data_IF_540643316406
#
_entry.id   IF_540643316406
#
_cell.length_a   1.000
_cell.length_b   1.000
_cell.length_c   1.000
_cell.angle_alpha   90.00
_cell.angle_beta   90.00
_cell.angle_gamma   90.00
#
_symmetry.space_group_name_H-M   'P 1'
#
loop_
_entity.id
_entity.type
_entity.pdbx_description
1 polymer ?
#
# COMPACT_ATOMS: atom_id res chain seq x y z
N UNK A 1 9.87 -35.05 35.84
CA UNK A 1 9.93 -35.52 34.03
C UNK A 1 8.10 -34.60 33.95
N UNK A 2 8.33 -33.76 33.46
CA UNK A 2 6.79 -33.12 33.02
C UNK A 2 6.75 -33.45 31.48
N UNK A 3 5.70 -33.79 31.05
CA UNK A 3 5.30 -34.19 29.87
C UNK A 3 4.81 -32.61 29.21
N UNK A 4 5.61 -31.69 28.43
CA UNK A 4 4.99 -30.72 27.61
C UNK A 4 3.58 -31.16 26.84
N UNK A 5 2.72 -30.55 27.31
CA UNK A 5 1.67 -30.46 26.14
C UNK A 5 1.79 -29.83 24.83
N UNK A 6 1.60 -30.61 23.27
CA UNK A 6 2.01 -30.76 21.98
C UNK A 6 1.64 -29.29 21.44
N UNK A 7 2.41 -28.80 20.66
CA UNK A 7 1.88 -27.28 20.13
C UNK A 7 0.78 -27.62 19.83
N UNK A 8 -0.18 -26.50 19.09
CA UNK A 8 -1.32 -26.58 18.54
C UNK A 8 -0.34 -26.50 16.72
N UNK A 9 -0.43 -28.07 16.02
CA UNK A 9 -0.46 -28.25 14.60
C UNK A 9 -1.00 -26.64 14.07
N UNK A 10 0.09 -26.07 12.80
CA UNK A 10 -0.34 -24.99 12.17
C UNK A 10 -1.51 -25.38 11.36
N UNK A 11 -2.77 -25.04 11.44
CA UNK A 11 -4.27 -25.04 10.46
C UNK A 11 -3.51 -24.94 9.38
N UNK A 12 -4.19 -26.18 8.60
CA UNK A 12 -3.53 -26.20 7.05
C UNK A 12 -4.02 -24.68 6.45
N UNK A 13 -3.54 -24.03 5.33
CA UNK A 13 -4.30 -22.86 4.89
C UNK A 13 -5.60 -22.87 4.44
N UNK A 14 -6.47 -22.11 4.55
CA UNK A 14 -7.81 -22.84 4.74
C UNK A 14 -7.62 -22.46 2.81
N UNK A 15 -8.87 -23.08 2.11
CA UNK A 15 -8.87 -22.37 0.54
C UNK A 15 -8.31 -20.86 0.23
N UNK A 16 -7.22 -20.30 -0.40
CA UNK A 16 -7.09 -19.22 -0.76
C UNK A 16 -8.32 -18.54 -0.88
N UNK A 17 -9.10 -17.37 -0.32
CA UNK A 17 -10.30 -16.80 -0.71
C UNK A 17 -9.39 -15.79 -2.10
N UNK A 18 -9.27 -16.32 -3.61
CA UNK A 18 -8.75 -15.45 -4.56
C UNK A 18 -9.75 -14.74 -5.00
N UNK A 19 -9.13 -13.65 -4.81
CA UNK A 19 -10.05 -12.18 -5.91
C UNK A 19 -8.71 -11.89 -7.04
N UNK A 20 -9.40 -11.45 -8.35
CA UNK A 20 -8.27 -10.56 -8.95
C UNK A 20 -9.29 -9.46 -9.17
N UNK A 21 -8.15 -8.21 -9.86
CA UNK A 21 -8.92 -7.24 -9.56
C UNK A 21 -9.32 -6.89 -10.98
N UNK A 22 -9.39 -7.71 -11.79
CA UNK A 22 -10.14 -7.61 -13.51
C UNK A 22 -9.96 -9.01 -13.49
N UNK A 23 -11.21 -9.94 -14.29
CA UNK A 23 -11.24 -10.90 -15.50
C UNK A 23 -9.91 -10.92 -16.60
N UNK A 24 -9.01 -12.01 -17.13
CA UNK A 24 -8.72 -12.00 -17.97
C UNK A 24 -8.99 -11.18 -19.48
N UNK A 25 -8.72 -10.19 -20.04
CA UNK A 25 -9.13 -9.03 -20.82
C UNK A 25 -8.03 -9.26 -21.76
N UNK A 26 -7.43 -10.25 -23.07
CA UNK A 26 -6.57 -9.50 -23.95
C UNK A 26 -6.38 -8.22 -24.69
N UNK A 27 -7.24 -7.52 -24.26
CA UNK A 27 -7.60 -6.23 -25.04
C UNK A 27 -6.86 -5.22 -24.27
N UNK A 28 -6.97 -5.23 -22.61
CA UNK A 28 -6.48 -4.29 -21.70
C UNK A 28 -5.26 -4.83 -21.24
N UNK A 29 -5.14 -5.94 -20.82
CA UNK A 29 -4.16 -6.71 -19.91
C UNK A 29 -2.84 -7.25 -20.23
N UNK A 30 -2.96 -7.33 -21.56
CA UNK A 30 -2.18 -8.59 -22.54
C UNK A 30 -2.05 -9.75 -21.34
N UNK A 31 -0.84 -10.38 -20.96
CA UNK A 31 -0.59 -12.08 -20.70
C UNK A 31 -0.81 -11.83 -18.94
N UNK A 32 -0.61 -10.83 -18.31
CA UNK A 32 -0.58 -10.46 -16.91
C UNK A 32 -1.49 -9.26 -16.61
N UNK A 33 -2.35 -9.62 -15.71
CA UNK A 33 -3.23 -8.56 -15.06
C UNK A 33 -2.70 -8.53 -13.67
N UNK A 34 -2.58 -6.98 -13.38
CA UNK A 34 -1.53 -6.89 -12.58
C UNK A 34 -2.56 -6.97 -10.88
N UNK A 35 -1.84 -7.34 -10.08
CA UNK A 35 -2.70 -7.81 -8.57
C UNK A 35 -3.33 -6.74 -8.19
N UNK A 36 -3.49 -5.09 -8.29
CA UNK A 36 -4.42 -4.54 -8.09
C UNK A 36 -4.17 -3.50 -9.11
N UNK A 37 -5.27 -2.59 -9.13
CA UNK A 37 -5.71 -1.50 -9.88
C UNK A 37 -6.20 -0.34 -9.22
N UNK A 38 -5.77 1.18 -9.86
CA UNK A 38 -6.01 2.34 -9.61
C UNK A 38 -6.85 2.36 -10.95
N UNK A 39 -8.18 2.52 -10.62
CA UNK A 39 -9.04 2.65 -12.03
C UNK A 39 -10.27 4.60 -11.74
N UNK A 40 -9.62 4.85 -10.73
CA UNK A 40 -10.12 6.21 -10.50
C UNK A 40 -10.00 6.96 -11.00
N UNK A 41 -11.09 8.15 -11.57
CA UNK A 41 -10.43 9.46 -12.48
C UNK A 41 -10.81 8.43 -13.80
N UNK A 42 -11.03 7.24 -13.92
CA UNK A 42 -10.94 6.92 -15.53
C UNK A 42 -12.59 6.44 -15.78
N UNK A 43 -13.12 5.90 -17.04
CA UNK A 43 -14.78 5.77 -17.78
C UNK A 43 -14.42 4.21 -16.89
N UNK A 44 -15.78 4.14 -16.17
CA UNK A 44 -16.04 2.91 -15.44
C UNK A 44 -16.41 1.65 -17.07
N UNK A 45 -15.81 0.44 -16.44
CA UNK A 45 -15.50 -0.57 -17.61
C UNK A 45 -16.53 -1.21 -18.40
N UNK A 46 -17.78 -1.18 -17.56
CA UNK A 46 -19.22 -1.90 -17.94
C UNK A 46 -20.54 -1.06 -17.27
N UNK A 47 -21.62 -1.15 -17.35
CA UNK A 47 -23.27 -0.55 -16.60
C UNK A 47 -22.79 -1.27 -15.17
N UNK A 48 -22.80 -2.17 -14.89
CA UNK A 48 -22.56 -2.68 -13.23
C UNK A 48 -21.68 -1.87 -12.78
N UNK A 49 -19.89 -1.09 -13.29
CA UNK A 49 -19.75 -0.55 -12.71
C UNK A 49 -20.19 0.98 -12.80
N UNK A 50 -20.37 1.43 -13.77
CA UNK A 50 -21.37 3.10 -13.54
C UNK A 50 -22.33 2.93 -12.55
N UNK A 51 -23.16 1.76 -12.31
CA UNK A 51 -24.16 2.02 -11.65
C UNK A 51 -23.44 1.39 -10.21
N UNK A 52 -22.85 1.54 -9.66
CA UNK A 52 -22.10 0.84 -8.70
C UNK A 52 -21.25 2.17 -8.24
N UNK A 53 -20.59 2.81 -9.60
CA UNK A 53 -19.76 4.17 -8.81
C UNK A 53 -21.15 5.24 -8.49
N UNK A 54 -22.46 5.11 -9.28
CA UNK A 54 -23.27 6.35 -9.21
C UNK A 54 -23.66 5.46 -7.58
N UNK A 55 -24.46 4.94 -7.09
CA UNK A 55 -24.37 4.40 -5.74
C UNK A 55 -23.37 4.68 -4.75
N UNK A 56 -22.54 4.88 -4.70
CA UNK A 56 -21.08 5.62 -4.27
C UNK A 56 -21.36 6.88 -4.09
N UNK A 57 -21.06 7.60 -5.10
CA UNK A 57 -21.47 9.02 -5.56
C UNK A 57 -22.63 9.72 -4.51
N UNK A 58 -24.03 9.18 -4.76
CA UNK A 58 -25.19 9.46 -4.27
C UNK A 58 -25.46 9.31 -2.73
N UNK A 59 -24.80 8.39 -2.29
CA UNK A 59 -24.80 7.89 -0.63
C UNK A 59 -23.62 8.86 0.26
N UNK A 60 -24.41 9.30 1.20
CA UNK A 60 -24.10 10.34 2.04
C UNK A 60 -23.06 9.54 2.98
N UNK A 61 -21.73 10.16 2.97
CA UNK A 61 -20.86 8.98 3.49
C UNK A 61 -20.21 7.88 2.98
N UNK A 62 -20.33 7.65 2.13
CA UNK A 62 -19.22 7.19 1.07
C UNK A 62 -18.10 7.51 1.18
N UNK A 63 -16.93 6.69 1.26
CA UNK A 63 -16.01 6.79 1.76
C UNK A 63 -15.07 6.99 0.14
N UNK A 64 -14.86 4.91 -0.54
CA UNK A 64 -13.90 4.78 -1.44
C UNK A 64 -15.10 3.40 -1.76
N UNK A 65 -14.59 3.13 -2.94
CA UNK A 65 -15.01 1.71 -3.74
C UNK A 65 -14.05 0.85 -4.66
N UNK A 66 -14.34 -0.20 -4.06
CA UNK A 66 -13.98 -1.28 -4.67
C UNK A 66 -14.59 -2.38 -5.47
N UNK A 67 -13.82 -2.98 -6.62
CA UNK A 67 -14.26 -3.78 -7.18
C UNK A 67 -13.66 -5.31 -7.31
N UNK A 68 -13.80 -6.14 -7.47
CA UNK A 68 -13.05 -7.62 -7.26
C UNK A 68 -13.69 -8.82 -7.94
N UNK A 69 -13.21 -9.80 -8.40
CA UNK A 69 -13.80 -11.02 -8.60
C UNK A 69 -13.63 -11.70 -7.82
N UNK A 70 -14.50 -12.48 -7.27
CA UNK A 70 -14.10 -14.10 -6.55
C UNK A 70 -13.99 -15.66 -7.75
N UNK A 71 -12.89 -16.06 -7.54
CA UNK A 71 -12.73 -17.25 -8.57
C UNK A 71 -12.95 -18.83 -7.42
N UNK A 72 -13.92 -18.49 -6.54
CA UNK A 72 -14.41 -19.60 -5.57
C UNK A 72 -14.96 -20.55 -5.63
N UNK A 73 -15.83 -19.83 -7.02
CA UNK A 73 -17.28 -20.34 -7.42
C UNK A 73 -17.14 -20.71 -9.19
N UNK A 74 -18.15 -21.61 -9.37
CA UNK A 74 -17.57 -22.34 -10.99
C UNK A 74 -18.11 -21.23 -11.97
N UNK A 75 -18.22 -19.97 -11.82
CA UNK A 75 -18.34 -19.17 -12.88
C UNK A 75 -17.82 -18.01 -11.69
N UNK A 76 -17.07 -17.50 -11.88
CA UNK A 76 -16.53 -15.63 -11.62
C UNK A 76 -17.50 -15.00 -10.93
N UNK A 77 -17.54 -14.50 -9.45
CA UNK A 77 -18.38 -13.72 -9.27
C UNK A 77 -17.76 -11.94 -9.19
N UNK A 78 -18.77 -11.55 -9.60
CA UNK A 78 -18.40 -9.88 -8.95
C UNK A 78 -18.78 -9.30 -7.50
N UNK A 79 -17.75 -8.47 -7.01
CA UNK A 79 -17.74 -8.30 -6.10
C UNK A 79 -17.48 -6.68 -5.86
N UNK A 80 -18.50 -5.82 -5.36
CA UNK A 80 -18.03 -4.55 -4.56
C UNK A 80 -18.23 -4.55 -3.47
N UNK A 81 -16.79 -3.11 -2.85
CA UNK A 81 -16.40 -3.46 -1.60
C UNK A 81 -16.69 -2.31 -1.55
N UNK A 82 -17.94 -1.62 -0.50
CA UNK A 82 -18.27 -0.26 -0.25
C UNK A 82 -17.58 0.48 1.09
N UNK A 83 -16.56 0.88 1.02
CA UNK A 83 -16.02 1.78 2.57
C UNK A 83 -17.26 3.29 3.31
N UNK A 84 -17.60 3.21 4.11
CA UNK A 84 -18.43 4.35 4.81
C UNK A 84 -18.17 4.93 6.09
N UNK A 85 -18.26 5.94 6.36
CA UNK A 85 -18.51 6.33 7.65
C UNK A 85 -19.46 6.10 8.42
N UNK A 86 -20.46 5.33 8.45
CA UNK A 86 -21.48 4.84 9.30
C UNK A 86 -21.21 3.52 9.55
N UNK A 87 -20.82 2.19 8.07
CA UNK A 87 -21.33 1.30 7.93
C UNK A 87 -22.44 0.60 7.86
N UNK A 88 -23.29 1.79 6.94
CA UNK A 88 -25.10 1.45 6.82
C UNK A 88 -24.55 0.52 5.21
N UNK A 89 -25.69 -0.99 5.88
CA UNK A 89 -25.56 -2.08 4.15
C UNK A 89 -26.23 -1.21 3.19
N UNK A 90 -25.70 -1.46 2.14
CA UNK A 90 -26.45 -1.33 0.77
C UNK A 90 -26.14 -2.00 -0.03
N UNK A 91 -27.38 -2.51 -0.36
CA UNK A 91 -27.89 -3.63 -1.28
C UNK A 91 -26.72 -4.09 -2.46
N UNK A 92 -26.48 -5.33 -2.15
CA UNK A 92 -25.59 -5.88 -3.63
C UNK A 92 -24.17 -5.61 -3.44
N UNK A 93 -23.66 -4.95 -2.39
CA UNK A 93 -22.15 -4.16 -1.56
C UNK A 93 -22.04 -4.87 -0.75
N UNK A 94 -20.59 -5.23 -0.34
CA UNK A 94 -20.01 -5.70 1.00
C UNK A 94 -19.98 -4.48 1.56
N UNK A 95 -20.36 -3.89 2.64
CA UNK A 95 -19.65 -2.79 2.76
C UNK A 95 -19.12 -3.06 4.70
N UNK A 96 -18.09 -1.72 4.74
CA UNK A 96 -17.39 -1.73 6.01
C UNK A 96 -17.13 -0.22 6.18
N UNK A 97 -17.53 -0.31 8.09
CA UNK A 97 -17.16 1.35 8.39
C UNK A 97 -15.64 1.78 8.28
N UNK A 98 -15.23 3.29 8.31
CA UNK A 98 -13.83 3.53 8.23
C UNK A 98 -13.70 3.73 9.73
N UNK A 99 -12.27 2.83 9.79
CA UNK A 99 -11.56 2.71 11.11
C UNK A 99 -11.64 1.41 11.77
N UNK A 100 -13.24 0.81 11.19
CA UNK A 100 -13.14 -0.65 11.52
C UNK A 100 -12.03 -1.49 10.95
N UNK A 101 -11.63 -2.92 11.55
CA UNK A 101 -10.98 -3.90 10.93
C UNK A 101 -12.16 -4.68 9.69
N UNK A 102 -12.26 -4.49 8.45
CA UNK A 102 -12.88 -5.45 7.88
C UNK A 102 -12.51 -6.73 8.02
N UNK A 103 -13.67 -7.81 7.57
CA UNK A 103 -13.77 -9.32 7.51
C UNK A 103 -12.38 -9.87 6.54
N UNK A 104 -11.89 -10.96 7.32
CA UNK A 104 -11.12 -11.48 6.07
C UNK A 104 -11.60 -11.46 4.49
N UNK A 105 -12.46 -11.74 4.53
CA UNK A 105 -13.27 -11.74 2.76
C UNK A 105 -13.14 -10.69 2.34
N UNK A 106 -13.80 -9.34 3.01
CA UNK A 106 -13.90 -7.81 2.51
C UNK A 106 -12.50 -7.65 2.28
N UNK A 107 -11.32 -7.86 3.54
CA UNK A 107 -10.48 -7.47 3.52
C UNK A 107 -9.37 -8.06 2.10
N UNK A 108 -9.86 -9.06 1.41
CA UNK A 108 -9.24 -9.96 0.60
C UNK A 108 -9.65 -9.32 -0.59
N UNK A 109 -10.88 -9.00 -1.08
CA UNK A 109 -11.69 -8.17 -1.90
C UNK A 109 -10.80 -6.88 -2.31
N UNK A 110 -10.90 -5.97 -1.16
CA UNK A 110 -10.05 -4.73 -1.58
C UNK A 110 -8.70 -4.57 -1.48
N UNK A 111 -7.56 -5.97 -1.40
CA UNK A 111 -6.72 -5.91 -1.35
C UNK A 111 -5.87 -6.51 -2.77
N UNK A 112 -6.91 -7.29 -3.79
CA UNK A 112 -6.76 -7.55 -4.94
C UNK A 112 -8.39 -7.04 -5.75
N UNK A 113 -8.39 -6.15 -5.69
CA UNK A 113 -9.76 -4.96 -6.41
C UNK A 113 -8.96 -4.28 -7.06
N UNK A 114 -9.89 -3.38 -7.88
CA UNK A 114 -9.54 -2.14 -9.08
C UNK A 114 -10.25 -1.32 -7.88
N UNK A 115 -9.97 -0.33 -7.46
CA UNK A 115 -10.28 0.91 -6.80
C UNK A 115 -10.79 1.80 -7.62
N UNK A 116 -12.33 1.72 -7.83
CA UNK A 116 -13.24 2.49 -9.02
C UNK A 116 -13.34 3.85 -8.31
N UNK A 117 -13.54 4.56 -7.30
CA UNK A 117 -14.16 5.49 -6.79
C UNK A 117 -13.87 5.76 -5.64
N UNK A 118 -13.68 6.96 -4.91
CA UNK A 118 -13.42 8.09 -3.69
C UNK A 118 -13.90 9.00 -3.79
N UNK A 119 -14.33 9.41 -2.36
CA UNK A 119 -15.28 10.57 -2.07
C UNK A 119 -13.92 11.96 -2.41
N UNK A 120 -12.81 11.31 -1.59
CA UNK A 120 -11.60 12.26 -1.98
C UNK A 120 -10.90 12.87 -3.48
N UNK A 121 -10.86 13.74 -3.81
CA UNK A 121 -10.35 13.75 -5.00
C UNK A 121 -8.71 12.86 -5.25
N UNK A 122 -8.72 12.18 -6.64
CA UNK A 122 -7.59 11.36 -6.73
C UNK A 122 -6.18 12.15 -6.47
N UNK A 123 -5.36 11.56 -5.89
CA UNK A 123 -3.96 12.74 -5.84
C UNK A 123 -2.32 11.73 -6.25
N UNK A 124 -1.43 12.18 -6.91
CA UNK A 124 -0.65 11.31 -7.01
C UNK A 124 -0.07 11.09 -5.98
N UNK A 125 0.91 9.34 -6.30
CA UNK A 125 1.60 9.45 -4.74
C UNK A 125 3.33 9.50 -5.52
N UNK A 126 3.96 10.32 -4.75
CA UNK A 126 5.23 10.29 -4.75
C UNK A 126 6.06 9.43 -4.22
N UNK A 127 7.13 8.70 -4.93
CA UNK A 127 8.06 7.68 -4.64
C UNK A 127 9.28 8.60 -4.21
N UNK A 128 9.42 8.15 -2.67
CA UNK A 128 10.64 8.96 -2.01
C UNK A 128 11.94 8.26 -2.54
N UNK A 129 13.32 9.01 -3.02
CA UNK A 129 14.28 8.48 -3.62
C UNK A 129 14.87 8.08 -2.44
N UNK A 130 15.74 6.76 -2.09
CA UNK A 130 16.56 6.37 -0.98
C UNK A 130 17.68 7.14 -0.85
N UNK A 131 18.75 6.70 -1.81
CA UNK A 131 20.57 7.23 -2.39
C UNK A 131 20.19 8.32 -3.76
N UNK A 132 21.22 9.01 -3.55
CA UNK A 132 21.52 9.90 -4.51
C UNK A 132 22.04 9.78 -5.40
N UNK A 133 22.69 8.68 -5.30
CA UNK A 133 23.13 8.24 -7.18
C UNK A 133 22.90 6.37 -6.63
N UNK A 134 22.10 5.55 -7.79
CA UNK A 134 21.65 4.19 -8.09
C UNK A 134 22.45 3.91 -9.87
N UNK A 135 23.38 3.16 -10.13
CA UNK A 135 24.19 3.42 -10.98
C UNK A 135 25.03 1.72 -11.26
N UNK A 136 25.58 1.33 -12.12
CA UNK A 136 26.50 0.89 -12.53
C UNK A 136 27.93 -0.38 -11.56
N UNK A 137 27.52 0.66 -10.29
CA UNK A 137 28.88 0.85 -9.03
C UNK A 137 28.29 0.45 -7.86
N UNK A 138 26.61 0.81 -7.73
CA UNK A 138 25.47 0.63 -6.97
C UNK A 138 24.93 1.95 -6.14
N UNK A 139 24.48 1.82 -5.35
CA UNK A 139 23.43 2.90 -4.79
C UNK A 139 24.81 3.60 -3.82
N UNK A 140 24.66 4.76 -3.63
CA UNK A 140 25.49 5.42 -2.48
C UNK A 140 24.62 6.77 -2.09
N UNK A 141 25.24 7.21 -1.32
CA UNK A 141 24.95 8.75 -0.70
C UNK A 141 25.96 9.69 -0.87
N UNK A 142 26.37 10.89 -2.16
CA UNK A 142 27.38 11.88 -1.89
C UNK A 142 27.74 11.86 -0.93
N UNK A 143 29.09 12.47 -0.49
CA UNK A 143 29.64 13.34 1.02
C UNK A 143 29.66 14.32 1.31
N UNK A 144 28.79 15.06 0.27
CA UNK A 144 27.34 16.26 0.83
C UNK A 144 26.51 16.53 0.73
N UNK A 145 25.70 14.69 1.04
CA UNK A 145 24.52 14.86 2.14
C UNK A 145 23.86 15.60 2.87
N UNK A 146 22.49 16.03 3.17
CA UNK A 146 22.83 16.42 4.09
C UNK A 146 22.22 15.65 5.42
N UNK A 147 22.59 16.14 6.75
CA UNK A 147 22.59 15.57 7.72
C UNK A 147 21.96 16.12 8.81
N UNK A 148 20.80 15.21 9.84
CA UNK A 148 19.65 15.47 10.34
C UNK A 148 20.36 15.20 11.98
N UNK A 149 20.49 16.46 12.68
CA UNK A 149 20.87 16.35 13.95
C UNK A 149 19.36 16.85 14.81
N UNK A 150 19.74 15.82 16.43
CA UNK A 150 19.22 16.49 17.55
C UNK A 150 17.34 16.25 17.16
N UNK A 151 16.65 16.97 17.96
CA UNK A 151 15.30 16.98 17.64
C UNK A 151 14.84 17.03 16.36
N UNK A 152 15.33 17.74 15.30
CA UNK A 152 14.75 17.56 13.64
C UNK A 152 14.48 16.09 13.44
N UNK A 153 15.78 15.81 13.37
CA UNK A 153 16.07 13.85 13.72
C UNK A 153 15.10 13.13 13.94
N UNK A 154 15.18 13.27 15.42
CA UNK A 154 14.07 12.40 16.07
C UNK A 154 12.60 12.38 15.38
N UNK A 155 11.95 13.68 15.33
CA UNK A 155 11.29 14.00 14.64
C UNK A 155 10.23 13.27 13.01
N UNK A 156 11.88 13.55 12.32
CA UNK A 156 11.42 13.11 11.22
C UNK A 156 11.45 11.20 11.15
N UNK A 157 12.23 10.62 12.31
CA UNK A 157 12.06 9.08 12.21
C UNK A 157 10.96 8.78 13.12
N UNK A 158 9.98 9.79 13.83
CA UNK A 158 8.86 9.27 14.45
C UNK A 158 7.49 9.53 13.48
N UNK A 159 8.16 10.65 12.62
CA UNK A 159 7.10 10.44 11.42
C UNK A 159 7.31 9.77 10.31
N UNK A 160 8.43 9.04 10.11
CA UNK A 160 8.55 7.94 9.08
C UNK A 160 8.10 7.01 9.44
N UNK A 161 8.07 6.52 10.85
CA UNK A 161 7.48 5.25 11.53
C UNK A 161 6.39 5.17 11.71
N UNK A 162 5.39 6.33 11.74
CA UNK A 162 4.11 6.43 11.58
C UNK A 162 3.23 5.95 10.80
N UNK A 163 4.47 5.98 9.21
CA UNK A 163 3.61 5.68 8.07
C UNK A 163 3.04 4.39 7.69
N UNK A 164 1.39 4.59 7.12
CA UNK A 164 1.28 2.74 6.95
C UNK A 164 2.17 1.71 6.55
N UNK A 165 2.34 0.25 6.90
CA UNK A 165 2.80 -0.45 6.29
C UNK A 165 1.96 -1.28 5.18
N UNK A 166 2.50 -0.72 4.14
CA UNK A 166 1.64 -1.34 2.32
C UNK A 166 2.70 -2.59 1.82
N UNK A 167 3.59 -2.67 2.15
CA UNK A 167 4.12 -3.69 1.71
C UNK A 167 5.47 -4.52 2.12
N UNK A 168 5.32 -5.37 2.79
CA UNK A 168 6.52 -5.78 3.40
C UNK A 168 7.30 -7.15 2.93
N UNK A 169 8.26 -7.75 3.24
CA UNK A 169 9.43 -8.96 2.74
C UNK A 169 10.04 -9.14 3.77
N UNK A 170 10.03 -10.42 3.99
CA UNK A 170 11.01 -10.83 5.73
C UNK A 170 12.68 -10.78 5.12
N UNK A 171 12.79 -10.13 3.88
CA UNK A 171 14.51 -9.85 3.70
C UNK A 171 14.68 -8.28 3.86
N UNK A 172 16.19 -8.51 3.92
CA UNK A 172 17.11 -7.00 4.42
C UNK A 172 18.08 -6.85 3.09
N UNK A 173 18.45 -5.80 3.08
CA UNK A 173 19.60 -5.39 2.34
C UNK A 173 20.90 -5.44 3.17
N UNK A 174 22.05 -5.10 2.36
CA UNK A 174 23.15 -4.91 3.08
C UNK A 174 23.44 -3.34 3.41
N UNK A 175 23.81 -2.86 4.08
CA UNK A 175 23.80 -1.69 4.75
C UNK A 175 24.99 -1.01 3.79
N UNK A 176 24.40 0.06 2.97
CA UNK A 176 25.44 0.63 1.66
C UNK A 176 26.66 1.29 2.33
N UNK A 177 26.01 2.01 3.45
CA UNK A 177 27.65 2.85 4.72
C UNK A 177 28.35 2.01 5.49
N UNK A 178 28.19 1.06 5.64
CA UNK A 178 28.53 0.05 6.53
C UNK A 178 28.32 -1.36 6.51
N UNK A 179 28.91 -1.75 5.10
CA UNK A 179 28.69 -3.19 4.40
C UNK A 179 29.14 -4.20 5.25
N UNK A 180 30.31 -4.21 6.46
CA UNK A 180 30.07 -5.37 6.97
C UNK A 180 29.23 -5.85 8.17
N UNK A 181 28.11 -4.88 8.19
CA UNK A 181 27.24 -5.21 9.38
C UNK A 181 25.94 -6.21 8.36
N UNK A 182 26.23 -6.43 7.00
CA UNK A 182 25.52 -7.47 6.37
C UNK A 182 23.86 -7.28 6.44
N UNK A 183 23.14 -7.76 6.10
CA UNK A 183 21.64 -7.54 5.91
C UNK A 183 20.96 -7.35 6.69
N UNK A 184 20.84 -5.27 7.03
CA UNK A 184 20.27 -4.97 7.78
C UNK A 184 19.29 -4.25 8.04
N UNK A 185 19.29 -4.06 6.64
CA UNK A 185 18.41 -2.73 6.07
C UNK A 185 17.05 -3.10 6.07
N UNK A 186 15.88 -2.73 6.21
CA UNK A 186 14.48 -2.85 6.11
C UNK A 186 14.13 -2.82 4.87
N UNK A 187 13.09 -3.55 4.15
CA UNK A 187 12.80 -3.21 2.73
C UNK A 187 11.40 -3.26 2.98
N UNK A 188 10.58 -2.91 4.16
CA UNK A 188 9.14 -2.79 4.43
C UNK A 188 8.78 -1.05 3.14
N UNK A 189 7.80 -0.93 2.65
CA UNK A 189 7.37 0.04 2.24
C UNK A 189 6.17 0.38 3.06
N UNK A 190 6.32 1.80 2.99
CA UNK A 190 5.25 2.33 3.97
C UNK A 190 4.41 3.70 3.38
N UNK A 191 3.75 4.51 3.78
CA UNK A 191 2.98 5.28 3.13
C UNK A 191 2.25 6.27 4.21
N UNK A 192 2.37 7.39 3.89
CA UNK A 192 1.20 8.42 4.58
C UNK A 192 -0.18 9.08 3.65
N UNK A 193 -0.08 8.21 2.26
CA UNK A 193 -1.21 8.69 0.82
C UNK A 193 -0.98 9.62 0.43
N UNK A 194 0.23 10.30 0.51
CA UNK A 194 0.91 11.27 -0.55
C UNK A 194 2.28 10.66 -1.04
N UNK A 195 2.89 10.11 -0.06
CA UNK A 195 4.47 9.45 -0.52
C UNK A 195 4.56 7.81 0.07
N UNK A 196 5.38 7.54 -1.08
CA UNK A 196 5.63 6.16 -0.77
C UNK A 196 7.06 5.55 -0.49
N UNK A 197 7.41 5.44 0.81
CA UNK A 197 9.18 5.18 1.13
C UNK A 197 9.26 3.95 2.03
N UNK A 198 10.05 3.62 1.40
CA UNK A 198 10.61 1.99 1.96
C UNK A 198 11.66 2.39 3.58
N UNK A 199 11.52 1.42 4.35
CA UNK A 199 12.03 1.58 5.87
C UNK A 199 13.47 1.88 5.64
N UNK A 200 14.18 1.55 4.56
CA UNK A 200 15.59 2.00 4.35
C UNK A 200 15.72 3.40 4.34
N UNK A 201 15.12 4.42 3.82
CA UNK A 201 14.83 5.30 4.29
C UNK A 201 14.73 5.80 6.26
N UNK A 202 14.06 5.41 6.91
CA UNK A 202 13.82 5.90 8.22
C UNK A 202 15.18 5.38 8.94
N UNK A 203 15.84 3.48 8.56
CA UNK A 203 17.27 3.32 8.79
C UNK A 203 18.15 4.18 8.66
N UNK A 204 18.41 4.69 7.65
CA UNK A 204 19.87 5.68 7.20
C UNK A 204 19.62 7.09 7.95
N UNK A 205 18.07 7.71 8.08
CA UNK A 205 18.14 8.65 9.13
C UNK A 205 18.65 8.42 9.94
N UNK A 206 17.69 7.35 10.93
CA UNK A 206 18.25 7.26 12.39
C UNK A 206 19.39 6.64 12.86
N UNK A 207 20.04 5.36 12.02
CA UNK A 207 21.11 5.12 12.01
C UNK A 207 22.33 6.39 11.65
N UNK A 208 22.89 7.21 10.60
CA UNK A 208 23.55 7.87 10.17
C UNK A 208 23.16 9.54 9.93
N UNK A 209 21.82 9.95 10.54
CA UNK A 209 21.35 11.08 10.46
C UNK A 209 20.89 11.77 8.70
N UNK A 210 21.07 10.70 7.40
CA UNK A 210 21.48 10.92 6.43
C UNK A 210 19.80 11.46 6.36
N UNK A 211 19.31 12.59 5.97
CA UNK A 211 18.30 13.08 5.49
C UNK A 211 17.27 12.37 4.18
N UNK A 212 16.25 12.24 4.30
CA UNK A 212 15.40 11.71 3.33
C UNK A 212 15.43 12.89 2.10
N UNK A 213 14.93 11.91 1.11
CA UNK A 213 14.22 12.70 -0.15
C UNK A 213 13.74 14.60 0.09
N UNK A 214 14.57 15.40 -0.24
CA UNK A 214 14.64 16.51 -0.15
C UNK A 214 13.19 17.32 0.26
N UNK A 215 12.74 16.23 -1.08
CA UNK A 215 11.33 17.16 -1.26
C UNK A 215 10.38 16.12 0.15
N UNK A 216 10.48 14.70 0.27
CA UNK A 216 9.88 14.32 1.36
C UNK A 216 10.42 14.63 2.59
N UNK A 217 11.33 15.54 2.98
CA UNK A 217 11.61 16.04 4.11
C UNK A 217 11.00 17.65 4.51
N UNK A 218 10.60 18.40 3.30
CA UNK A 218 9.88 19.40 3.19
C UNK A 218 8.36 18.88 3.32
N UNK A 219 8.01 17.76 2.92
CA UNK A 219 6.58 17.39 3.76
C UNK A 219 6.76 17.08 4.99
N UNK A 220 7.63 16.23 5.65
CA UNK A 220 7.91 15.57 7.05
C UNK A 220 8.00 17.25 7.88
N UNK A 221 8.37 18.13 7.54
CA UNK A 221 8.55 19.34 7.92
C UNK A 221 7.36 20.31 8.31
N UNK A 222 6.35 19.65 7.54
CA UNK A 222 5.35 20.57 6.87
C UNK A 222 4.31 20.51 8.07
N UNK A 223 4.18 18.68 7.80
CA UNK A 223 3.01 18.51 8.95
C UNK A 223 3.56 18.43 10.72
N UNK A 224 4.50 19.07 10.94
CA UNK A 224 5.21 19.13 12.04
C UNK A 224 5.01 18.39 13.24
N UNK A 225 4.14 17.87 14.31
CA UNK A 225 3.73 16.91 14.82
C UNK A 225 2.65 16.16 14.61
N UNK A 226 1.99 16.50 13.84
CA UNK A 226 0.77 15.63 13.07
C UNK A 226 1.11 14.25 12.37
N UNK A 227 1.25 13.34 12.82
CA UNK A 227 1.47 11.93 12.36
C UNK A 227 0.90 11.53 11.24
N UNK A 228 0.75 10.51 10.48
CA UNK A 228 0.36 10.36 9.31
C UNK A 228 -0.51 9.30 9.58
N UNK A 229 -1.78 9.42 8.72
CA UNK A 229 -2.56 8.89 8.73
C UNK A 229 -4.00 8.66 7.43
N UNK A 230 -2.37 7.84 6.64
CA UNK A 230 -3.59 7.56 5.18
C UNK A 230 -4.75 6.33 5.50
N UNK A 231 -5.97 6.87 4.26
CA UNK A 231 -7.09 5.66 4.48
C UNK A 231 -6.47 4.78 3.64
N UNK A 232 -7.91 3.34 3.47
CA UNK A 232 -7.84 2.62 3.05
C UNK A 232 -7.62 3.07 1.27
N UNK A 233 -7.93 4.13 0.64
CA UNK A 233 -7.94 3.85 -1.09
C UNK A 233 -6.27 4.46 -0.94
N UNK A 234 -5.69 5.55 0.17
CA UNK A 234 -4.42 5.72 0.37
C UNK A 234 -3.29 4.69 -0.25
N UNK A 235 -3.71 3.49 0.92
CA UNK A 235 -3.16 2.48 1.30
C UNK A 235 -2.48 1.58 -0.42
N UNK A 236 -4.34 1.91 -0.87
CA UNK A 236 -4.28 0.62 -2.25
C UNK A 236 -3.70 1.72 -3.64
N UNK A 237 -3.50 3.02 -2.96
CA UNK A 237 -3.01 3.33 -4.11
C UNK A 237 -1.49 3.41 -4.34
N UNK A 238 -0.62 3.16 -3.05
CA UNK A 238 0.30 3.41 -2.82
C UNK A 238 1.01 1.76 -3.04
N UNK A 239 0.04 0.69 -3.02
CA UNK A 239 0.70 -0.72 -3.30
C UNK A 239 0.23 -0.74 -4.65
N UNK A 240 -0.91 -0.43 -5.49
CA UNK A 240 -1.38 -0.59 -7.16
C UNK A 240 0.39 -0.06 -7.61
N UNK A 241 0.79 1.49 -7.23
CA UNK A 241 1.91 1.89 -7.73
C UNK A 241 2.98 0.76 -7.79
N UNK A 242 3.12 0.57 -6.75
CA UNK A 242 4.25 -0.49 -6.28
C UNK A 242 4.49 -1.32 -7.45
N UNK A 243 3.27 -2.27 -7.43
CA UNK A 243 3.04 -3.61 -8.05
C UNK A 243 2.73 -3.54 -9.68
N UNK A 244 2.84 -2.19 -10.18
CA UNK A 244 2.78 -1.55 -11.76
C UNK A 244 4.43 -1.21 -11.60
N UNK A 245 4.94 -0.74 -10.87
CA UNK A 245 6.02 -0.16 -10.92
C UNK A 245 7.09 -1.42 -11.34
N UNK A 246 7.17 -2.88 -10.34
CA UNK A 246 7.79 -3.99 -10.69
C UNK A 246 7.37 -4.72 -12.01
N UNK A 247 5.90 -4.43 -12.34
CA UNK A 247 6.20 -5.20 -13.66
C UNK A 247 6.79 -4.64 -14.58
N UNK A 248 6.96 -3.66 -14.79
CA UNK A 248 7.75 -2.63 -15.89
C UNK A 248 9.14 -2.93 -15.81
N UNK A 249 9.68 -3.82 -15.00
CA UNK A 249 11.17 -3.77 -14.48
C UNK A 249 11.28 -5.42 -15.21
N UNK A 250 10.03 -6.44 -15.20
CA UNK A 250 10.32 -7.81 -15.70
C UNK A 250 9.93 -7.92 -17.00
N UNK A 251 9.09 -7.13 -17.70
CA UNK A 251 9.22 -7.11 -19.27
C UNK A 251 10.14 -6.47 -19.68
#
# INVERSE_FOLDING_TARGET
MSAGAPYPTPEAPGALVTFVPSLPNPRTFGQAVPPLLDLTGREPGDDADVAAVRVARELPGAVALWRAWWLGAPEPERVFVLETADGQAVPGMRVYRTGEKPTVDVRAARNAGALLWTAAEPHPIRVAKVFDVVDDRGARFEPGHELLTGADRGQVVTWLDAGAPVFGTGSALPDVVEPSRGAVVPMTYRTDGRWLWTESVTYYVRTYGLAPDPALLTHVRAAGTALPTPDAADEHRALALLLQSAAFVQS
#
